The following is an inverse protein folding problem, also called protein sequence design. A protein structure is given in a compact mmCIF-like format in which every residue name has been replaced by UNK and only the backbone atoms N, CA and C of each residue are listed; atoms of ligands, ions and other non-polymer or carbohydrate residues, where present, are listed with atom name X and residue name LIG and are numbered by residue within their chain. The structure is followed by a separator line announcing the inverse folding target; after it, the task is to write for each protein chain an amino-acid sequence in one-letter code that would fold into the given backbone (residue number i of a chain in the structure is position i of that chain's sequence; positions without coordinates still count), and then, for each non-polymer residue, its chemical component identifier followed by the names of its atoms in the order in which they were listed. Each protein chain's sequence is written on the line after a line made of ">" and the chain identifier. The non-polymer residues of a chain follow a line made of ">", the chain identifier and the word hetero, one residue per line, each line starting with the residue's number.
data_IF_219868044425
#
_entry.id   IF_219868044425
#
_cell.length_a   1.000
_cell.length_b   1.000
_cell.length_c   1.000
_cell.angle_alpha   90.00
_cell.angle_beta   90.00
_cell.angle_gamma   90.00
#
_symmetry.space_group_name_H-M   'P 1'
#
loop_
_entity.id
_entity.type
_entity.pdbx_description
1 polymer ?
#
# COMPACT_ATOMS: atom_id res chain seq x y z
N UNK A 1 -6.56 4.24 12.06
CA UNK A 1 -6.10 4.84 11.59
C UNK A 1 -5.87 5.35 10.65
N UNK A 2 -6.24 6.59 9.49
CA UNK A 2 -5.70 6.37 8.17
C UNK A 2 -4.27 6.90 7.84
N UNK A 3 -3.69 6.30 6.86
CA UNK A 3 -2.23 6.55 6.62
C UNK A 3 -1.93 7.46 7.33
N UNK A 4 -2.40 8.62 6.87
CA UNK A 4 -1.80 10.54 6.69
C UNK A 4 -1.47 10.52 8.31
N UNK A 5 -2.23 10.16 9.17
CA UNK A 5 -2.11 10.22 10.40
C UNK A 5 -1.26 9.03 11.81
N UNK A 6 -1.01 8.57 10.78
CA UNK A 6 0.08 7.25 11.73
C UNK A 6 1.35 7.78 12.18
N UNK A 7 2.06 8.59 11.05
CA UNK A 7 3.46 8.91 11.82
C UNK A 7 3.04 9.87 12.74
N UNK A 8 1.87 10.98 12.95
CA UNK A 8 2.01 11.44 14.14
C UNK A 8 1.47 11.06 15.35
N UNK A 9 1.19 9.92 15.38
CA UNK A 9 0.28 9.20 16.15
C UNK A 9 1.39 8.12 17.23
N UNK A 10 2.43 7.99 15.82
CA UNK A 10 3.58 7.11 16.58
C UNK A 10 4.48 7.97 17.18
N UNK A 11 4.89 9.68 16.39
CA UNK A 11 5.58 10.32 17.18
C UNK A 11 5.26 10.79 18.46
N UNK A 12 3.69 10.94 18.73
CA UNK A 12 3.26 11.78 19.89
C UNK A 12 2.91 10.34 21.12
N UNK A 13 3.49 8.57 20.44
CA UNK A 13 3.20 7.76 21.06
C UNK A 13 1.71 7.78 21.57
N UNK A 14 0.76 7.78 21.02
CA UNK A 14 -0.18 7.74 21.27
C UNK A 14 -0.80 5.75 20.49
N UNK A 15 -0.07 5.38 19.69
CA UNK A 15 0.36 4.33 19.54
C UNK A 15 1.32 3.54 19.27
N UNK A 16 1.30 2.11 19.80
CA UNK A 16 3.11 1.51 19.93
C UNK A 16 3.82 0.95 19.27
N UNK A 17 3.07 0.84 17.97
CA UNK A 17 3.23 0.25 16.97
C UNK A 17 2.49 0.10 15.46
N UNK A 18 2.50 -0.02 14.47
CA UNK A 18 1.67 -0.07 13.05
C UNK A 18 2.18 -0.70 12.25
N UNK A 19 1.30 -0.93 11.39
CA UNK A 19 1.56 -1.31 10.00
C UNK A 19 1.20 -0.64 8.87
N UNK A 20 1.97 -0.44 7.62
CA UNK A 20 1.07 -0.20 6.64
C UNK A 20 1.17 -0.94 5.11
N UNK A 21 2.41 -1.36 5.13
CA UNK A 21 2.03 -2.07 3.17
C UNK A 21 3.34 -2.86 3.12
N UNK A 22 4.48 -2.01 3.29
CA UNK A 22 5.75 -2.99 3.11
C UNK A 22 7.29 -1.68 2.46
N UNK A 23 8.31 -1.83 2.24
CA UNK A 23 9.28 -1.35 2.47
C UNK A 23 9.20 0.09 1.61
N UNK A 24 8.55 0.50 0.62
CA UNK A 24 8.51 1.15 -0.29
C UNK A 24 7.44 2.09 0.47
N UNK A 25 6.43 2.16 1.07
CA UNK A 25 5.90 2.86 1.15
C UNK A 25 5.66 3.09 2.54
N UNK A 26 6.20 2.79 3.49
CA UNK A 26 7.23 2.74 4.89
C UNK A 26 7.85 3.48 4.86
N UNK A 27 9.10 3.27 3.73
CA UNK A 27 10.09 4.23 3.66
C UNK A 27 9.41 5.38 3.91
N UNK A 28 8.41 5.99 2.98
CA UNK A 28 8.06 7.56 2.43
C UNK A 28 7.33 8.15 3.89
N UNK A 29 6.59 7.54 4.34
CA UNK A 29 6.19 7.42 5.30
C UNK A 29 6.83 7.73 6.91
N UNK A 30 7.95 7.26 6.96
CA UNK A 30 9.12 7.47 7.88
C UNK A 30 9.27 7.02 9.08
N UNK A 31 8.33 5.60 9.12
CA UNK A 31 7.95 4.91 10.24
C UNK A 31 9.35 4.88 11.23
N UNK A 32 10.31 4.15 10.13
CA UNK A 32 11.48 3.97 10.79
C UNK A 32 12.08 4.87 11.51
N UNK A 33 11.86 6.23 11.76
CA UNK A 33 12.41 7.48 12.24
C UNK A 33 11.98 7.59 14.04
N UNK A 34 10.78 6.93 14.03
CA UNK A 34 10.69 6.74 15.56
C UNK A 34 10.87 5.47 16.12
N UNK A 35 10.30 4.09 15.34
CA UNK A 35 9.94 2.58 15.47
C UNK A 35 11.30 1.90 14.31
N UNK A 36 12.02 1.28 15.43
CA UNK A 36 13.20 0.40 14.63
C UNK A 36 13.14 -0.99 14.45
N UNK A 37 12.24 -1.63 14.90
CA UNK A 37 12.08 -3.29 14.52
C UNK A 37 11.26 -3.30 13.26
N UNK A 38 11.71 -3.82 12.00
CA UNK A 38 10.48 -3.47 11.41
C UNK A 38 10.18 -5.24 11.09
N UNK A 39 9.21 -5.59 11.56
CA UNK A 39 8.86 -7.44 11.33
C UNK A 39 8.20 -7.99 10.25
N UNK A 40 8.16 -8.83 10.05
CA UNK A 40 8.01 -9.94 8.87
C UNK A 40 7.80 -11.32 9.12
N UNK A 41 6.53 -11.84 8.40
CA UNK A 41 6.15 -11.71 7.44
C UNK A 41 4.38 -10.52 8.52
N UNK A 42 3.98 -9.63 7.32
CA UNK A 42 2.73 -9.34 7.87
C UNK A 42 1.64 -10.26 7.53
N UNK A 43 1.37 -11.64 8.21
CA UNK A 43 0.37 -12.82 7.71
C UNK A 43 -1.04 -12.10 7.85
N UNK A 44 -1.35 -11.68 8.37
CA UNK A 44 -2.87 -10.80 7.97
C UNK A 44 -3.21 -10.37 6.80
N UNK A 45 -1.64 -10.22 5.51
CA UNK A 45 -1.47 -9.30 4.25
C UNK A 45 -0.58 -10.64 3.11
N UNK A 46 -1.11 -11.33 3.27
CA UNK A 46 -0.43 -12.61 2.36
C UNK A 46 -0.98 -11.67 0.50
N UNK A 47 -1.62 -10.86 0.31
CA UNK A 47 -1.88 -10.87 -1.15
C UNK A 47 -3.39 -9.46 -0.81
N UNK A 48 -2.92 -8.48 -0.62
CA UNK A 48 -3.49 -7.48 -0.41
C UNK A 48 -4.17 -7.20 -2.11
N UNK A 49 -5.33 -7.09 -1.64
CA UNK A 49 -6.50 -6.99 -3.55
C UNK A 49 -6.86 -5.62 -3.37
N UNK A 50 -6.39 -4.49 -4.03
CA UNK A 50 -7.30 -3.52 -4.16
C UNK A 50 -8.62 -3.61 -4.89
N UNK A 51 -9.35 -3.05 -5.00
CA UNK A 51 -10.94 -2.74 -5.49
C UNK A 51 -10.90 -1.71 -6.19
N UNK A 52 -11.70 -1.32 -7.14
CA UNK A 52 -12.60 -0.45 -7.60
C UNK A 52 -14.05 -0.38 -7.50
N UNK A 53 -14.77 0.26 -6.37
CA UNK A 53 -15.69 0.07 -6.03
C UNK A 53 -16.92 1.12 -7.99
N UNK A 54 -17.98 0.72 -8.25
CA UNK A 54 -18.37 1.69 -9.19
C UNK A 54 -20.44 0.97 -8.89
N UNK A 55 -20.70 2.26 -8.66
CA UNK A 55 -22.31 2.47 -8.49
C UNK A 55 -22.82 1.49 -9.54
N UNK A 56 -24.01 0.62 -8.96
CA UNK A 56 -24.66 -0.10 -10.24
C UNK A 56 -25.41 0.74 -11.07
N UNK A 57 -26.02 1.42 -10.93
CA UNK A 57 -26.41 2.41 -11.33
C UNK A 57 -25.70 3.57 -12.81
N UNK A 58 -24.87 3.93 -12.37
CA UNK A 58 -23.77 4.43 -13.05
C UNK A 58 -22.84 3.32 -14.15
N UNK A 59 -22.49 2.09 -13.73
CA UNK A 59 -22.24 0.75 -14.27
C UNK A 59 -23.27 0.61 -15.27
N UNK A 60 -24.36 0.32 -15.10
CA UNK A 60 -25.09 -0.02 -15.81
C UNK A 60 -25.68 1.04 -17.05
N UNK A 61 -25.71 2.34 -16.54
CA UNK A 61 -25.98 3.47 -17.97
C UNK A 61 -24.70 3.26 -18.43
N UNK A 62 -23.32 2.34 -18.66
CA UNK A 62 -22.29 2.52 -19.42
C UNK A 62 -22.82 1.65 -20.65
N UNK A 63 -22.38 2.54 -22.20
CA UNK A 63 -22.30 1.32 -23.12
C UNK A 63 -21.40 0.37 -22.86
N UNK A 64 -21.62 -0.78 -24.13
CA UNK A 64 -21.01 -1.92 -23.89
C UNK A 64 -19.63 -1.80 -24.13
N UNK A 65 -19.24 -1.11 -25.02
CA UNK A 65 -17.49 -0.57 -25.14
C UNK A 65 -17.04 0.05 -24.17
N UNK A 66 -17.13 0.68 -23.04
CA UNK A 66 -17.27 1.62 -21.47
C UNK A 66 -16.97 0.45 -21.18
N UNK A 67 -18.32 -0.16 -20.50
CA UNK A 67 -17.53 -1.20 -19.27
C UNK A 67 -16.70 -2.14 -19.76
N UNK A 68 -16.76 -3.07 -21.29
CA UNK A 68 -15.53 -3.51 -21.88
C UNK A 68 -13.98 -2.57 -21.36
N UNK A 69 -13.99 -1.36 -21.46
CA UNK A 69 -12.72 -0.88 -21.56
C UNK A 69 -12.06 -0.33 -20.21
N UNK A 70 -13.56 -0.10 -19.04
CA UNK A 70 -13.52 -0.22 -17.98
C UNK A 70 -13.14 -1.40 -16.95
N UNK A 71 -13.46 -2.43 -17.35
CA UNK A 71 -13.20 -3.86 -16.96
C UNK A 71 -11.59 -4.19 -16.84
N UNK A 72 -11.11 -3.91 -18.55
CA UNK A 72 -9.53 -4.36 -18.94
C UNK A 72 -8.57 -3.29 -18.27
N UNK A 73 -9.49 -1.95 -18.22
CA UNK A 73 -8.56 -0.79 -17.42
C UNK A 73 -8.41 -1.27 -15.82
N UNK A 74 -8.90 -1.80 -15.06
CA UNK A 74 -9.28 -2.53 -13.89
C UNK A 74 -8.64 -3.53 -13.17
N UNK A 75 -8.60 -4.61 -14.31
CA UNK A 75 -7.52 -5.58 -14.95
C UNK A 75 -5.80 -5.61 -14.67
N UNK A 76 -5.56 -4.31 -15.51
CA UNK A 76 -4.54 -4.11 -16.33
C UNK A 76 -3.67 -2.97 -14.76
N UNK A 77 -4.81 -2.14 -14.31
CA UNK A 77 -4.40 -1.32 -12.61
C UNK A 77 -4.08 -2.77 -11.32
N UNK A 78 -4.49 -3.40 -11.48
CA UNK A 78 -4.34 -4.63 -10.50
C UNK A 78 -2.70 -5.00 -10.56
N UNK A 79 -2.45 -5.55 -11.94
CA UNK A 79 -0.97 -6.10 -12.35
C UNK A 79 -0.22 -4.64 -12.18
N UNK A 80 0.03 -3.57 -13.11
CA UNK A 80 0.55 -2.59 -12.82
C UNK A 80 0.76 -2.19 -11.55
N UNK A 81 -0.09 -2.30 -10.94
CA UNK A 81 -0.02 -2.03 -9.02
C UNK A 81 1.31 -2.98 -8.59
N UNK A 82 0.76 -4.25 -8.24
CA UNK A 82 1.62 -5.61 -8.08
C UNK A 82 3.07 -5.42 -8.58
N UNK A 83 3.25 -5.16 -10.21
CA UNK A 83 4.54 -4.85 -10.35
C UNK A 83 5.65 -3.79 -10.42
N UNK A 84 4.66 -2.62 -9.84
CA UNK A 84 5.30 -1.79 -9.44
C UNK A 84 6.20 -1.63 -7.67
N UNK A 85 5.42 -2.79 -7.07
CA UNK A 85 5.84 -2.88 -5.35
C UNK A 85 6.77 -4.08 -5.43
N UNK A 86 6.42 -5.04 -6.48
CA UNK A 86 7.73 -5.97 -7.00
C UNK A 86 9.64 -4.91 -7.40
N UNK A 87 9.09 -3.82 -8.39
CA UNK A 87 9.88 -3.74 -9.01
C UNK A 87 11.17 -2.83 -7.36
N UNK A 88 10.15 -2.06 -7.06
CA UNK A 88 10.22 -0.98 -5.45
C UNK A 88 10.78 -1.31 -4.06
N UNK A 89 10.24 -2.29 -3.77
CA UNK A 89 10.22 -2.93 -2.51
C UNK A 89 11.56 -3.46 -2.07
N UNK A 90 12.55 -3.67 -3.58
CA UNK A 90 14.05 -4.20 -3.12
C UNK A 90 15.07 -3.59 -3.03
N UNK A 91 14.47 -2.43 -3.31
CA UNK A 91 15.31 -0.92 -2.98
C UNK A 91 14.85 -0.17 -1.88
N UNK A 92 13.78 0.09 -1.70
CA UNK A 92 13.70 0.46 -0.39
C UNK A 92 13.79 -0.67 0.69
N UNK A 93 13.79 -1.85 0.78
CA UNK A 93 14.20 -2.41 2.11
C UNK A 93 15.80 -2.05 2.81
N UNK A 94 16.38 -1.76 1.07
CA UNK A 94 17.99 -1.72 1.20
C UNK A 94 18.32 -0.74 1.96
N UNK A 95 17.73 0.63 1.49
CA UNK A 95 17.58 1.84 2.33
C UNK A 95 17.37 2.04 3.78
N UNK A 96 15.89 1.04 4.14
CA UNK A 96 16.02 1.62 5.09
C UNK A 96 16.95 0.66 6.00
N UNK A 97 16.92 -0.63 5.81
CA UNK A 97 18.50 -0.91 6.98
C UNK A 97 19.82 -0.58 6.69
N UNK A 98 19.43 0.13 5.90
CA UNK A 98 20.85 1.55 5.54
C UNK A 98 20.66 2.59 6.78
N UNK A 99 19.56 3.13 6.55
CA UNK A 99 18.98 3.92 7.54
C UNK A 99 18.43 3.62 8.78
N UNK A 100 18.81 2.13 9.58
CA UNK A 100 19.01 2.04 10.73
C UNK A 100 17.58 1.33 11.36
N UNK A 101 16.79 0.62 10.51
CA UNK A 101 15.98 -0.28 10.27
C UNK A 101 16.26 -1.52 10.82
N UNK A 102 15.89 -2.05 12.02
CA UNK A 102 16.37 -3.22 12.45
C UNK A 102 14.88 -4.60 12.05
#
# INVERSE_FOLDING_TARGET
>A
IAGGDIYPALEKGTIDATEWVGPYDDEKLGFYKIAKYYYYPGWWEGGTALHFFINSDKWDALPKAYKSLLTMACGYANLDVQARYDARNPQAIKRLVANGAL
#
